data_IF_170068241998
#
_entry.id   IF_170068241998
#
_cell.length_a   1.000
_cell.length_b   1.000
_cell.length_c   1.000
_cell.angle_alpha   90.00
_cell.angle_beta   90.00
_cell.angle_gamma   90.00
#
_symmetry.space_group_name_H-M   'P 1'
#
loop_
_entity.id
_entity.type
_entity.pdbx_description
1 polymer ?
#
# COMPACT_ATOMS: atom_id res chain seq x y z
N UNK A 1 0.21 11.29 -1.50
CA UNK A 1 -0.01 10.94 -3.02
C UNK A 1 -0.16 9.80 -3.68
N UNK A 2 0.87 8.62 -2.71
CA UNK A 2 0.54 7.17 -3.45
C UNK A 2 -0.88 6.50 -3.23
N UNK A 3 -1.50 6.91 -1.87
CA UNK A 3 -2.67 6.21 -1.83
C UNK A 3 -3.83 7.09 -2.45
N UNK A 4 -3.59 7.85 -2.81
CA UNK A 4 -4.82 8.83 -3.71
C UNK A 4 -4.46 7.80 -5.10
N UNK A 5 -3.40 7.77 -5.82
CA UNK A 5 -3.08 6.67 -6.78
C UNK A 5 -3.63 5.47 -6.78
N UNK A 6 -2.90 4.69 -5.73
CA UNK A 6 -3.67 3.35 -5.34
C UNK A 6 -5.70 3.37 -5.55
N UNK A 7 -6.07 4.45 -4.75
CA UNK A 7 -7.49 4.59 -5.06
C UNK A 7 -7.86 4.56 -5.87
N UNK A 8 -7.54 6.07 -6.83
CA UNK A 8 -8.13 6.43 -8.09
C UNK A 8 -8.01 5.21 -9.79
N UNK A 9 -6.57 4.33 -9.20
CA UNK A 9 -5.77 3.91 -10.83
C UNK A 9 -7.08 2.60 -10.92
N UNK A 10 -7.44 1.86 -9.81
CA UNK A 10 -8.59 0.64 -9.69
C UNK A 10 -9.48 1.30 -10.29
N UNK A 11 -10.23 2.31 -10.19
CA UNK A 11 -11.45 2.94 -10.62
C UNK A 11 -11.49 3.07 -11.90
N UNK A 12 -10.29 4.09 -12.46
CA UNK A 12 -9.89 4.22 -13.88
C UNK A 12 -9.84 3.16 -14.76
N UNK A 13 -9.26 2.21 -14.26
CA UNK A 13 -8.89 1.19 -15.56
C UNK A 13 -9.85 0.25 -15.44
N UNK A 14 -10.94 0.12 -14.27
CA UNK A 14 -12.14 -0.34 -14.42
C UNK A 14 -12.92 -0.01 -15.61
N UNK A 15 -12.73 1.21 -15.88
CA UNK A 15 -13.76 2.43 -16.00
C UNK A 15 -13.25 2.01 -17.85
N UNK A 16 -11.50 1.90 -18.11
CA UNK A 16 -11.07 1.76 -19.49
C UNK A 16 -11.17 0.30 -19.87
N UNK A 17 -11.38 -0.16 -19.02
CA UNK A 17 -11.46 -1.89 -19.33
C UNK A 17 -12.91 -2.15 -19.94
N UNK A 18 -13.53 -1.59 -19.09
CA UNK A 18 -15.47 -1.84 -18.70
C UNK A 18 -15.66 -3.24 -18.08
N UNK A 19 -16.95 -4.11 -18.61
CA UNK A 19 -16.84 -5.36 -17.79
C UNK A 19 -16.26 -6.28 -18.77
N UNK A 20 -15.81 -7.06 -17.57
CA UNK A 20 -14.86 -8.01 -17.75
C UNK A 20 -15.94 -9.54 -18.10
N UNK A 21 -15.71 -10.28 -19.21
CA UNK A 21 -16.40 -11.29 -19.69
C UNK A 21 -15.13 -12.41 -19.74
N UNK A 22 -15.80 -13.80 -19.62
CA UNK A 22 -14.90 -14.66 -19.90
C UNK A 22 -14.22 -14.96 -21.35
N UNK A 23 -15.09 -14.08 -22.28
CA UNK A 23 -14.78 -13.86 -24.05
C UNK A 23 -13.18 -12.32 -23.48
N UNK A 24 -13.28 -11.47 -22.64
CA UNK A 24 -12.54 -10.09 -22.44
C UNK A 24 -10.81 -10.80 -23.04
N UNK A 25 -10.44 -10.03 -23.96
CA UNK A 25 -8.96 -10.22 -24.28
C UNK A 25 -8.61 -9.16 -23.74
N UNK A 26 -6.95 -9.54 -23.26
CA UNK A 26 -6.37 -9.09 -23.01
C UNK A 26 -5.64 -7.47 -23.86
N UNK A 27 -6.31 -7.42 -25.14
CA UNK A 27 -6.17 -6.37 -26.07
C UNK A 27 -7.31 -5.33 -25.48
N UNK A 28 -8.43 -5.55 -24.54
CA UNK A 28 -8.95 -4.59 -23.99
C UNK A 28 -8.84 -3.88 -22.85
N UNK A 29 -7.34 -4.43 -22.60
CA UNK A 29 -6.36 -2.95 -21.62
C UNK A 29 -5.38 -2.29 -22.07
N UNK A 30 -5.61 -2.41 -23.49
CA UNK A 30 -4.51 -1.57 -24.27
C UNK A 30 -5.01 -0.25 -23.73
N UNK A 31 -5.99 0.52 -23.64
CA UNK A 31 -6.54 1.67 -23.44
C UNK A 31 -5.66 2.36 -22.25
N UNK A 32 -5.86 1.48 -20.96
CA UNK A 32 -5.28 1.43 -19.68
C UNK A 32 -4.11 1.50 -19.84
N UNK A 33 -2.92 0.53 -20.94
CA UNK A 33 -1.32 0.27 -20.69
C UNK A 33 -0.99 1.60 -21.50
N UNK A 34 -2.11 2.20 -22.46
CA UNK A 34 -1.38 3.32 -23.52
C UNK A 34 -1.46 4.83 -22.29
N UNK A 35 -2.43 4.16 -21.29
CA UNK A 35 -3.09 5.80 -20.58
C UNK A 35 -1.10 5.43 -19.37
N UNK A 36 -0.96 4.47 -18.93
CA UNK A 36 0.05 4.33 -18.23
C UNK A 36 1.27 4.51 -18.92
N UNK A 37 1.81 4.26 -20.36
CA UNK A 37 2.80 4.43 -21.10
C UNK A 37 2.88 6.18 -21.36
N UNK A 38 1.94 6.55 -21.22
CA UNK A 38 1.69 7.62 -21.25
C UNK A 38 2.22 8.79 -20.09
N UNK A 39 1.46 8.24 -19.01
CA UNK A 39 2.51 8.90 -17.85
C UNK A 39 3.79 8.74 -17.32
N UNK A 40 4.31 7.42 -17.57
CA UNK A 40 5.53 7.51 -17.35
C UNK A 40 6.77 8.17 -18.71
N UNK A 41 6.20 8.63 -19.63
CA UNK A 41 6.87 9.36 -21.27
C UNK A 41 6.94 10.60 -19.95
N UNK A 42 5.54 11.28 -19.60
CA UNK A 42 5.39 12.48 -19.02
C UNK A 42 6.58 12.83 -18.09
N UNK A 43 6.22 11.48 -16.92
CA UNK A 43 7.24 11.28 -15.86
C UNK A 43 8.87 11.78 -16.26
N UNK A 44 9.07 10.68 -17.13
CA UNK A 44 10.38 10.39 -17.65
C UNK A 44 10.60 11.88 -18.33
N UNK A 45 10.14 12.87 -19.13
CA UNK A 45 9.69 14.02 -19.82
C UNK A 45 10.38 15.35 -18.63
N UNK A 46 9.18 15.32 -17.68
CA UNK A 46 9.48 16.19 -16.66
C UNK A 46 11.09 16.02 -15.32
N UNK A 47 11.11 14.79 -15.50
CA UNK A 47 12.14 14.64 -14.41
C UNK A 47 13.67 15.00 -15.01
N UNK A 48 13.51 14.39 -16.85
CA UNK A 48 14.64 15.07 -17.58
C UNK A 48 15.08 16.07 -17.48
N UNK A 49 14.28 17.15 -17.50
CA UNK A 49 14.29 18.67 -17.79
C UNK A 49 14.10 19.37 -16.64
N UNK A 50 13.83 18.89 -15.23
CA UNK A 50 14.00 19.27 -14.02
C UNK A 50 15.49 18.96 -13.58
N UNK A 51 16.30 20.29 -13.41
CA UNK A 51 17.30 20.24 -12.77
C UNK A 51 17.04 19.59 -11.09
N UNK A 52 17.42 18.44 -10.05
CA UNK A 52 16.52 18.60 -8.72
C UNK A 52 18.19 18.41 -8.19
N UNK A 53 17.96 19.28 -7.38
CA UNK A 53 19.21 19.58 -6.73
C UNK A 53 19.44 18.80 -5.56
N UNK A 54 20.55 18.09 -5.01
CA UNK A 54 20.56 16.85 -4.06
C UNK A 54 21.37 17.55 -2.83
N UNK A 55 20.79 18.00 -2.22
CA UNK A 55 20.86 19.00 -1.27
C UNK A 55 22.53 18.21 -0.07
N UNK A 56 21.54 16.17 0.14
CA UNK A 56 22.55 15.70 1.10
C UNK A 56 23.87 15.04 0.32
N UNK A 57 24.08 15.15 -0.96
CA UNK A 57 25.05 15.27 -1.36
C UNK A 57 26.48 16.00 -1.43
N UNK A 58 25.88 17.17 -1.29
CA UNK A 58 27.04 18.59 -0.91
C UNK A 58 27.48 18.51 0.22
N UNK A 59 26.10 18.28 1.20
CA UNK A 59 26.67 18.13 2.82
C UNK A 59 27.17 16.68 3.30
N UNK A 60 27.50 15.81 2.59
CA UNK A 60 27.96 15.14 2.64
C UNK A 60 29.37 14.81 2.48
N UNK A 61 29.79 15.64 1.15
CA UNK A 61 30.79 16.00 0.42
C UNK A 61 31.80 17.15 1.42
N UNK A 62 31.07 18.11 1.82
CA UNK A 62 31.52 18.91 2.50
C UNK A 62 32.34 18.02 4.00
N UNK A 63 31.65 17.47 4.42
CA UNK A 63 32.17 17.01 5.79
C UNK A 63 33.05 15.97 5.96
N UNK A 64 33.42 15.32 4.53
CA UNK A 64 34.64 14.21 4.35
C UNK A 64 34.63 13.11 6.27
N UNK A 65 33.27 13.18 6.69
CA UNK A 65 33.05 12.19 7.26
C UNK A 65 32.86 10.39 6.64
N UNK A 66 34.17 9.81 7.08
CA UNK A 66 34.16 8.34 6.40
C UNK A 66 32.94 7.50 7.21
N UNK A 67 31.68 7.11 7.12
CA UNK A 67 31.18 6.28 7.27
C UNK A 67 32.01 5.15 8.16
N UNK A 68 32.51 4.70 9.44
CA UNK A 68 33.45 3.62 10.22
C UNK A 68 32.10 2.35 10.01
N UNK A 69 30.61 2.53 9.68
CA UNK A 69 30.19 1.47 10.10
C UNK A 69 28.81 1.44 8.96
N UNK A 70 28.65 0.43 8.45
CA UNK A 70 27.79 -0.01 7.55
C UNK A 70 26.03 0.12 8.16
N UNK A 71 25.05 0.71 7.62
CA UNK A 71 23.47 0.93 7.89
C UNK A 71 23.47 -0.99 9.13
N UNK A 72 23.85 -1.88 8.47
CA UNK A 72 23.33 -2.86 7.96
C UNK A 72 24.27 -3.35 9.22
N UNK A 73 24.68 -2.95 10.25
CA UNK A 73 25.45 -3.12 11.68
C UNK A 73 24.69 -2.99 12.82
N UNK A 74 23.46 -1.98 12.05
CA UNK A 74 22.52 -1.51 13.43
C UNK A 74 21.31 -2.42 13.63
N UNK A 75 20.94 -3.65 14.80
CA UNK A 75 20.57 -4.56 14.94
C UNK A 75 18.64 -4.30 14.28
N UNK A 76 18.46 -3.02 14.83
CA UNK A 76 17.43 -2.46 14.81
C UNK A 76 16.81 -2.16 13.31
N UNK A 77 17.55 -1.43 12.52
CA UNK A 77 17.52 -1.37 11.03
C UNK A 77 17.26 -2.73 10.55
N UNK A 78 18.35 -3.35 10.73
CA UNK A 78 17.94 -4.59 9.64
C UNK A 78 16.31 -5.43 10.06
N UNK A 79 16.20 -5.76 11.66
CA UNK A 79 14.27 -6.04 11.71
C UNK A 79 13.90 -5.16 11.30
N UNK A 80 14.25 -3.81 11.12
CA UNK A 80 13.44 -2.67 10.57
C UNK A 80 12.97 -3.16 9.09
N UNK A 81 14.59 -3.28 8.10
CA UNK A 81 13.73 -3.89 7.04
C UNK A 81 13.29 -5.28 6.56
N UNK A 82 13.48 -6.00 7.88
CA UNK A 82 12.48 -7.23 7.65
C UNK A 82 11.17 -6.67 7.79
N UNK A 83 10.78 -6.12 8.65
CA UNK A 83 9.35 -5.99 9.33
C UNK A 83 8.86 -5.04 8.39
N UNK A 84 9.66 -4.30 7.30
CA UNK A 84 9.02 -3.73 5.63
C UNK A 84 8.48 -4.32 4.93
N UNK A 85 9.66 -5.24 4.44
CA UNK A 85 9.27 -6.43 3.57
C UNK A 85 8.08 -7.29 4.03
N UNK A 86 7.91 -7.43 5.49
CA UNK A 86 6.64 -8.46 5.69
C UNK A 86 5.61 -7.39 5.45
N UNK A 87 5.72 -6.16 5.96
CA UNK A 87 4.43 -4.86 5.69
C UNK A 87 4.03 -4.94 4.19
N UNK A 88 4.93 -5.06 3.29
CA UNK A 88 4.22 -4.73 1.74
C UNK A 88 3.46 -6.03 1.43
N UNK A 89 4.45 -7.29 2.01
CA UNK A 89 3.59 -8.38 1.38
C UNK A 89 2.37 -8.47 2.18
N UNK A 90 1.93 -8.14 3.17
CA UNK A 90 0.57 -8.09 3.91
C UNK A 90 -0.10 -6.86 3.11
N UNK A 91 0.30 -5.56 3.18
CA UNK A 91 -0.14 -4.30 2.36
C UNK A 91 -0.78 -4.70 0.72
N UNK A 92 -0.04 -5.56 0.33
CA UNK A 92 -0.53 -6.09 -1.03
C UNK A 92 -1.20 -6.97 -1.36
N UNK A 93 -0.92 -8.54 -0.20
CA UNK A 93 -1.56 -9.42 -0.34
C UNK A 93 -3.24 -9.61 0.01
N UNK A 94 -3.40 -8.90 1.12
CA UNK A 94 -4.66 -8.74 1.58
C UNK A 94 -5.76 -8.38 0.73
N UNK A 95 -5.55 -7.18 0.23
CA UNK A 95 -6.34 -6.71 -1.26
C UNK A 95 -6.64 -7.89 -2.11
N UNK A 96 -5.28 -8.52 -2.73
CA UNK A 96 -5.40 -9.28 -3.79
C UNK A 96 -6.24 -10.70 -3.21
N UNK A 97 -5.59 -11.63 -1.90
CA UNK A 97 -6.29 -12.24 -1.77
C UNK A 97 -7.92 -12.42 -1.93
N UNK A 98 -8.16 -10.69 -1.22
CA UNK A 98 -9.75 -10.55 -1.04
C UNK A 98 -10.33 -10.50 -2.37
N UNK A 99 -9.96 -10.22 -3.66
CA UNK A 99 -10.02 -10.14 -4.69
C UNK A 99 -10.12 -11.23 -5.38
N UNK A 100 -9.35 -12.07 -5.29
CA UNK A 100 -9.08 -13.43 -5.79
C UNK A 100 -10.35 -14.19 -5.14
N UNK A 101 -10.43 -14.49 -4.11
CA UNK A 101 -11.94 -15.27 -3.69
C UNK A 101 -12.79 -14.47 -3.87
N UNK A 102 -13.38 -13.05 -4.03
CA UNK A 102 -14.36 -12.59 -4.47
C UNK A 102 -14.94 -13.45 -5.82
N UNK A 103 -13.92 -13.03 -6.60
CA UNK A 103 -14.33 -12.99 -8.28
C UNK A 103 -13.69 -14.68 -8.67
N UNK A 104 -13.44 -15.56 -8.01
CA UNK A 104 -12.93 -16.73 -8.05
C UNK A 104 -14.49 -17.72 -8.37
N UNK A 105 -14.58 -18.77 -9.09
CA UNK A 105 -15.53 -19.52 -9.32
C UNK A 105 -15.99 -20.29 -8.06
N UNK A 106 -17.23 -20.20 -7.88
CA UNK A 106 -17.67 -21.02 -6.99
C UNK A 106 -17.17 -22.61 -6.88
N UNK A 107 -16.97 -23.46 -8.45
CA UNK A 107 -16.16 -24.69 -8.32
C UNK A 107 -14.70 -24.74 -7.81
N UNK A 108 -13.92 -23.49 -7.76
CA UNK A 108 -12.50 -23.33 -7.36
C UNK A 108 -13.14 -22.80 -5.55
N UNK A 109 -14.30 -22.73 -5.29
CA UNK A 109 -14.53 -22.40 -3.76
C UNK A 109 -14.09 -20.65 -3.39
N UNK A 110 -14.43 -19.71 -4.60
CA UNK A 110 -14.75 -18.70 -5.04
C UNK A 110 -16.16 -18.07 -4.25
N UNK A 111 -16.30 -17.41 -4.34
CA UNK A 111 -17.72 -16.50 -4.18
C UNK A 111 -18.18 -15.96 -5.46
N UNK A 112 -17.95 -16.05 -6.75
CA UNK A 112 -18.49 -15.57 -7.71
C UNK A 112 -18.97 -14.23 -7.75
N UNK A 113 -18.58 -13.69 -7.08
CA UNK A 113 -19.37 -12.07 -6.82
C UNK A 113 -18.45 -11.20 -8.46
N UNK A 114 -19.10 -10.45 -8.79
CA UNK A 114 -18.92 -10.05 -10.35
C UNK A 114 -17.92 -8.53 -9.92
N UNK A 115 -16.58 -8.94 -10.86
CA UNK A 115 -15.57 -8.22 -10.93
C UNK A 115 -16.05 -6.46 -10.41
N UNK A 116 -16.82 -5.96 -10.85
CA UNK A 116 -17.08 -4.41 -10.73
C UNK A 116 -17.42 -4.45 -9.18
N UNK A 117 -18.06 -5.15 -9.06
CA UNK A 117 -18.48 -5.29 -7.28
C UNK A 117 -17.24 -5.72 -6.43
N UNK A 118 -16.39 -6.43 -6.85
CA UNK A 118 -15.30 -6.53 -5.83
C UNK A 118 -14.22 -5.71 -5.88
N UNK A 119 -14.07 -4.96 -7.02
CA UNK A 119 -13.20 -3.67 -7.85
C UNK A 119 -13.93 -3.16 -6.34
N UNK A 120 -14.84 -2.55 -5.99
CA UNK A 120 -15.44 -1.96 -5.42
C UNK A 120 -14.54 -2.05 -4.27
N UNK A 121 -15.15 -3.24 -3.61
CA UNK A 121 -14.88 -3.75 -2.29
C UNK A 121 -13.30 -3.35 -1.93
N UNK A 122 -12.42 -3.83 -2.76
CA UNK A 122 -11.11 -3.95 -2.87
C UNK A 122 -10.76 -2.63 -3.00
N UNK A 123 -11.02 -1.46 -3.80
CA UNK A 123 -11.18 0.16 -3.87
C UNK A 123 -11.05 0.81 -2.49
N UNK A 124 -12.56 0.22 -1.84
CA UNK A 124 -12.41 0.85 -0.44
C UNK A 124 -11.41 0.26 0.71
N UNK A 125 -10.58 -0.69 0.69
CA UNK A 125 -9.34 -0.95 1.50
C UNK A 125 -8.32 0.04 1.11
N UNK A 126 -7.64 0.43 0.08
CA UNK A 126 -7.06 1.46 -0.43
C UNK A 126 -7.75 2.81 -0.17
N UNK A 127 -9.23 3.01 -0.03
CA UNK A 127 -9.75 4.09 0.43
C UNK A 127 -9.27 3.93 2.03
N UNK A 128 -9.67 3.20 2.72
CA UNK A 128 -9.56 3.41 3.77
C UNK A 128 -7.96 3.40 4.33
N UNK A 129 -7.01 3.24 3.50
CA UNK A 129 -5.80 3.20 3.75
C UNK A 129 -5.19 4.46 3.95
N UNK A 130 -5.96 5.50 2.60
CA UNK A 130 -5.83 6.84 2.13
C UNK A 130 -6.71 7.75 3.57
N UNK A 131 -7.37 7.18 4.39
CA UNK A 131 -7.69 8.03 5.35
C UNK A 131 -6.94 7.84 6.44
N UNK A 132 -6.65 6.36 6.61
CA UNK A 132 -5.40 6.48 7.81
C UNK A 132 -4.75 6.74 7.66
N UNK A 133 -3.86 6.81 6.34
CA UNK A 133 -2.92 8.18 6.39
C UNK A 133 -3.05 9.13 6.80
N UNK A 134 -4.28 10.17 6.26
CA UNK A 134 -4.13 11.21 6.78
C UNK A 134 -4.88 11.67 8.42
N UNK A 135 -5.19 10.56 8.83
CA UNK A 135 -5.58 10.30 10.42
C UNK A 135 -4.27 10.27 11.30
N UNK A 136 -3.28 9.43 10.76
CA UNK A 136 -2.24 9.11 11.39
C UNK A 136 -0.99 9.85 11.12
N UNK A 137 -1.24 10.89 10.09
CA UNK A 137 -0.05 11.88 10.20
C UNK A 137 -0.46 13.09 11.25
N UNK A 138 -1.76 13.03 11.56
CA UNK A 138 -2.18 14.01 12.57
C UNK A 138 -1.77 13.40 14.14
N UNK A 139 -2.09 12.32 14.23
CA UNK A 139 -2.11 11.42 15.98
C UNK A 139 -0.58 11.17 16.01
N UNK A 140 0.01 11.03 15.03
CA UNK A 140 1.71 10.63 14.95
C UNK A 140 1.78 11.62 15.65
N UNK A 141 1.70 13.24 15.92
CA UNK A 141 1.79 13.99 16.43
C UNK A 141 1.86 13.92 18.13
N UNK A 142 0.90 13.03 18.74
CA UNK A 142 0.02 12.84 19.99
C UNK A 142 0.32 11.39 20.70
N UNK A 143 1.29 10.53 19.50
CA UNK A 143 1.59 8.73 20.06
C UNK A 143 2.54 8.79 19.62
N UNK A 144 3.42 7.99 20.37
CA UNK A 144 4.88 7.23 19.74
C UNK A 144 4.41 6.60 18.79
N UNK A 145 5.32 6.57 17.81
CA UNK A 145 5.68 5.09 16.88
C UNK A 145 5.41 3.79 17.07
N UNK A 146 6.42 3.78 18.21
CA UNK A 146 6.12 2.21 19.10
C UNK A 146 4.33 1.87 19.73
N UNK A 147 3.26 3.29 20.11
CA UNK A 147 2.10 2.35 20.22
C UNK A 147 1.75 2.91 19.30
N UNK A 148 1.71 3.59 18.57
CA UNK A 148 0.63 3.23 17.29
C UNK A 148 1.08 2.33 16.42
N UNK A 149 2.25 1.76 16.22
CA UNK A 149 2.27 0.89 15.18
C UNK A 149 2.05 -0.78 16.26
N UNK A 150 2.19 -1.15 17.85
CA UNK A 150 1.80 -1.71 17.92
C UNK A 150 0.35 -1.85 18.64
N UNK A 151 -0.46 -1.27 18.44
CA UNK A 151 -2.03 -1.04 18.80
C UNK A 151 -2.44 -1.36 17.13
N UNK A 152 -2.19 -0.98 16.15
CA UNK A 152 -2.51 -1.44 15.13
C UNK A 152 -2.48 -2.52 14.82
N UNK A 153 -1.23 -2.79 14.77
CA UNK A 153 -0.69 -4.50 14.77
C UNK A 153 -1.44 -5.64 15.25
N UNK A 154 -1.61 -5.38 16.47
CA UNK A 154 -2.80 -6.06 17.32
C UNK A 154 -4.35 -5.91 16.68
N UNK A 155 -4.85 -4.67 16.26
CA UNK A 155 -5.85 -4.91 16.14
C UNK A 155 -5.98 -5.10 14.42
N UNK A 156 -5.00 -5.45 13.62
CA UNK A 156 -4.74 -5.98 11.92
C UNK A 156 -4.70 -7.20 12.12
N UNK A 157 -4.16 -8.21 13.47
CA UNK A 157 -4.32 -9.27 13.34
C UNK A 157 -5.58 -10.03 13.99
N UNK A 158 -6.51 -9.29 15.30
CA UNK A 158 -7.80 -9.28 15.29
C UNK A 158 -8.83 -9.29 14.05
N UNK A 159 -8.58 -8.59 13.67
CA UNK A 159 -9.16 -8.65 11.90
C UNK A 159 -9.04 -9.88 11.36
N UNK A 160 -7.89 -10.04 11.06
CA UNK A 160 -7.33 -11.07 10.30
C UNK A 160 -7.85 -12.55 10.90
N UNK A 161 -7.75 -12.51 12.53
CA UNK A 161 -8.52 -14.00 13.15
C UNK A 161 -9.99 -14.28 12.28
N UNK A 162 -10.89 -13.11 13.15
CA UNK A 162 -11.73 -12.73 12.42
C UNK A 162 -12.60 -13.23 11.49
N UNK A 163 -11.60 -12.63 10.51
CA UNK A 163 -11.79 -12.91 8.59
C UNK A 163 -11.98 -14.59 8.91
N UNK A 164 -10.25 -15.54 9.60
CA UNK A 164 -10.75 -16.70 9.40
C UNK A 164 -11.39 -17.52 9.98
N UNK A 165 -12.28 -17.30 11.00
CA UNK A 165 -13.04 -17.55 11.77
C UNK A 165 -14.46 -17.37 11.59
N UNK A 166 -14.87 -16.45 11.22
CA UNK A 166 -16.49 -16.24 11.18
C UNK A 166 -16.70 -16.97 9.62
N UNK A 167 -17.71 -17.66 9.61
CA UNK A 167 -18.23 -18.36 8.26
C UNK A 167 -18.74 -16.93 7.30
N UNK A 168 -18.33 -17.75 6.17
CA UNK A 168 -18.86 -17.05 4.93
C UNK A 168 -19.99 -16.75 4.10
N UNK A 169 -20.92 -17.91 5.28
CA UNK A 169 -22.37 -17.49 5.13
C UNK A 169 -22.95 -16.01 5.66
N UNK A 170 -22.15 -15.66 6.66
CA UNK A 170 -22.57 -14.17 7.12
C UNK A 170 -22.47 -13.19 5.82
N UNK A 171 -23.14 -13.38 5.69
CA UNK A 171 -23.00 -11.99 4.77
C UNK A 171 -24.03 -10.43 5.47
N UNK A 172 -23.02 -9.30 4.87
CA UNK A 172 -23.20 -7.62 5.46
C UNK A 172 -23.12 -6.76 4.02
N UNK A 173 -24.35 -6.05 4.89
CA UNK A 173 -24.07 -5.00 3.89
C UNK A 173 -22.54 -3.95 3.98
N UNK A 174 -21.60 -3.52 3.23
CA UNK A 174 -20.34 -3.32 3.63
C UNK A 174 -20.66 -1.67 2.53
N UNK A 175 -20.01 -0.81 3.27
CA UNK A 175 -20.10 0.91 2.42
C UNK A 175 -18.98 0.40 1.77
N UNK A 176 -19.24 0.78 0.48
CA UNK A 176 -17.97 0.25 -0.42
C UNK A 176 -17.48 1.86 -1.64
N UNK A 177 -16.59 1.83 -1.81
CA UNK A 177 -16.38 3.31 -2.75
C UNK A 177 -15.97 2.54 -3.89
N UNK A 178 -17.35 3.14 -5.06
CA UNK A 178 -17.53 3.04 -6.50
C UNK A 178 -16.65 3.89 -7.06
N UNK A 179 -16.37 2.83 -8.36
CA UNK A 179 -16.05 3.59 -9.44
C UNK A 179 -16.52 4.94 -10.09
N UNK A 180 -17.51 5.48 -9.80
CA UNK A 180 -18.16 6.93 -9.96
C UNK A 180 -18.01 7.68 -8.84
N UNK A 181 -16.83 7.35 -7.93
CA UNK A 181 -16.42 8.43 -7.22
C UNK A 181 -17.57 8.41 -5.66
N UNK A 182 -18.72 7.16 -6.11
CA UNK A 182 -19.68 7.36 -4.91
C UNK A 182 -19.85 6.64 -4.02
N UNK A 183 -20.46 6.45 -2.78
CA UNK A 183 -20.11 5.72 -2.13
C UNK A 183 -21.68 4.61 -2.21
N UNK A 184 -21.66 3.61 -2.06
CA UNK A 184 -22.42 2.34 -2.06
C UNK A 184 -22.11 1.47 -1.02
N UNK A 185 -23.57 0.31 -1.08
CA UNK A 185 -23.38 -0.92 -0.34
C UNK A 185 -23.10 -2.15 -1.09
N UNK A 186 -22.39 -3.12 -1.02
CA UNK A 186 -21.88 -4.26 -1.21
C UNK A 186 -22.20 -5.27 -0.24
N UNK A 187 -22.93 -5.96 -0.70
CA UNK A 187 -23.37 -7.22 0.10
C UNK A 187 -22.15 -8.29 -0.25
N UNK A 188 -21.13 -8.64 1.17
CA UNK A 188 -20.25 -9.13 1.04
C UNK A 188 -20.15 -10.61 2.55
N UNK A 189 -19.24 -11.51 1.99
CA UNK A 189 -19.39 -11.99 3.50
C UNK A 189 -18.44 -10.91 4.60
N UNK A 190 -18.83 -11.31 5.69
CA UNK A 190 -18.21 -10.66 6.95
C UNK A 190 -16.81 -10.74 7.50
N UNK A 191 -16.47 -11.81 6.80
CA UNK A 191 -15.17 -12.12 6.61
C UNK A 191 -14.12 -11.36 5.65
N UNK A 192 -14.76 -10.78 4.40
CA UNK A 192 -13.97 -10.24 3.64
C UNK A 192 -13.78 -9.04 4.19
N UNK A 193 -15.18 -8.02 5.04
CA UNK A 193 -15.39 -7.05 5.22
C UNK A 193 -14.13 -6.55 6.22
N UNK A 194 -13.63 -8.00 6.94
CA UNK A 194 -12.47 -7.50 8.34
C UNK A 194 -11.77 -7.66 7.62
N UNK A 195 -11.05 -8.39 6.39
CA UNK A 195 -10.04 -7.91 5.93
C UNK A 195 -9.95 -6.51 4.99
N UNK A 196 -11.09 -6.53 4.44
CA UNK A 196 -11.13 -4.57 4.00
C UNK A 196 -10.96 -3.53 5.11
N UNK A 197 -11.07 -3.45 6.28
CA UNK A 197 -10.79 -2.84 7.39
C UNK A 197 -9.64 -2.81 8.04
N UNK A 198 -8.66 -4.23 7.75
CA UNK A 198 -7.04 -3.78 7.74
C UNK A 198 -6.25 -2.78 7.22
N UNK A 199 -6.62 -2.33 6.05
CA UNK A 199 -6.13 -0.76 5.12
C UNK A 199 -6.15 -0.29 6.07
N UNK A 200 -7.14 0.29 7.30
CA UNK A 200 -6.66 1.48 8.64
C UNK A 200 -5.38 1.08 9.04
N UNK A 201 -5.24 -0.28 9.37
CA UNK A 201 -4.29 -0.93 10.19
C UNK A 201 -3.30 -0.79 9.66
N UNK A 202 -3.16 -1.36 8.08
CA UNK A 202 -1.81 -1.08 7.38
C UNK A 202 -1.34 0.07 7.20
N UNK A 203 -2.09 1.52 6.88
CA UNK A 203 -2.20 2.49 6.87
C UNK A 203 -1.00 3.48 7.77
N UNK A 204 -0.45 3.19 8.80
CA UNK A 204 0.21 3.80 9.89
C UNK A 204 1.32 3.30 9.91
N UNK A 205 1.35 1.63 9.33
CA UNK A 205 2.66 0.86 9.73
C UNK A 205 3.88 1.36 9.30
N UNK A 206 4.35 1.21 7.52
CA UNK A 206 4.65 1.78 7.03
C UNK A 206 5.83 3.29 7.94
N UNK A 207 5.16 3.85 7.91
CA UNK A 207 5.61 5.34 8.61
C UNK A 207 6.42 4.96 10.01
N UNK A 208 5.70 3.70 10.43
CA UNK A 208 6.03 3.79 12.39
C UNK A 208 7.20 2.94 12.22
N UNK A 209 7.48 1.78 11.48
CA UNK A 209 8.67 1.03 11.28
C UNK A 209 9.88 1.48 11.00
N UNK A 210 9.64 2.31 9.51
CA UNK A 210 10.75 3.29 9.15
C UNK A 210 11.06 4.22 10.59
N UNK A 211 9.96 4.79 10.85
CA UNK A 211 10.80 5.66 12.10
C UNK A 211 11.47 5.00 13.41
N UNK A 212 10.84 3.88 13.46
CA UNK A 212 11.39 2.84 14.35
C UNK A 212 13.19 2.66 13.40
N UNK A 213 13.09 2.09 12.76
CA UNK A 213 14.30 1.60 12.03
C UNK A 213 15.48 2.48 11.77
N UNK A 214 14.60 3.63 11.86
CA UNK A 214 16.11 4.58 11.25
C UNK A 214 16.32 5.74 12.78
N UNK A 215 15.74 5.26 13.82
CA UNK A 215 15.79 6.09 15.06
C UNK A 215 17.39 5.70 15.81
N UNK A 216 17.65 7.23 15.90
CA UNK A 216 19.35 7.04 16.74
C UNK A 216 20.21 6.98 15.32
N UNK A 217 19.84 6.64 14.37
CA UNK A 217 21.08 6.63 13.11
C UNK A 217 21.38 7.97 12.89
N UNK A 218 21.25 9.01 13.03
CA UNK A 218 21.56 10.21 13.43
C UNK A 218 22.24 10.42 11.29
N UNK A 219 23.80 10.86 11.56
CA UNK A 219 24.63 10.38 10.12
C UNK A 219 24.63 9.37 9.10
N UNK A 220 23.87 8.48 9.68
CA UNK A 220 23.43 7.56 8.77
C UNK A 220 22.61 7.15 7.71
N UNK A 221 21.05 7.77 8.29
CA UNK A 221 19.74 8.46 7.83
C UNK A 221 20.17 8.36 6.48
N UNK A 222 20.95 9.04 5.83
CA UNK A 222 21.11 9.08 3.95
C UNK A 222 21.32 8.12 3.48
N UNK A 223 22.56 7.18 4.14
CA UNK A 223 22.72 5.36 3.73
C UNK A 223 21.44 4.81 3.56
N UNK A 224 20.52 4.91 4.79
CA UNK A 224 19.34 3.98 4.83
C UNK A 224 18.05 4.42 4.33
N UNK A 225 18.10 5.34 3.51
CA UNK A 225 17.26 5.83 2.68
C UNK A 225 17.42 5.35 1.20
N UNK A 226 18.60 4.76 1.23
CA UNK A 226 18.97 3.94 -0.30
C UNK A 226 19.72 5.17 -1.29
N UNK A 227 20.23 6.29 -0.42
CA UNK A 227 20.85 6.94 -0.74
C UNK A 227 22.41 6.97 -0.67
N UNK A 228 22.73 5.35 -1.22
CA UNK A 228 24.09 4.61 -0.86
C UNK A 228 25.26 5.38 -2.38
N UNK A 229 26.22 5.97 -1.22
CA UNK A 229 26.90 6.48 -2.50
C UNK A 229 28.04 5.28 -3.49
N UNK A 230 27.89 5.65 -4.84
CA UNK A 230 28.69 4.89 -5.70
C UNK A 230 30.15 5.90 -4.94
N UNK A 231 30.93 4.98 -5.34
CA UNK A 231 32.81 4.83 -5.41
C UNK A 231 32.76 6.05 -6.07
N UNK A 232 33.37 7.69 -5.37
CA UNK A 232 34.26 8.33 -6.56
C UNK A 232 35.72 7.47 -7.19
N UNK A 233 35.25 7.05 -8.41
CA UNK A 233 36.57 6.97 -8.98
C UNK A 233 37.80 7.73 -8.66
#
# INVERSE_FOLDING_TARGET
INSIGATIVPVLVGYLIGTISSETSIANANPALFLAMGIFALAFIVLFSMNIPEPHAAAAVANGVKNSHSPLSFRHFVLGAIAIFLYVGIEVGIPNIANLFMTGSTEANGLGIDTTTAGSVVGTYWFLMFIGRLTGGSLGAKFSSKGMLSFVSLLGLVFVLLAIFIPETQMVNMPVFKADISFGLAQVPMSIMFLILCGLCTSVMWGGIFNLATEGLGKYTAATSGQSRLPSQ
#
